data_IF_554624547751
#
_entry.id   IF_554624547751
#
_cell.length_a   1.000
_cell.length_b   1.000
_cell.length_c   1.000
_cell.angle_alpha   90.00
_cell.angle_beta   90.00
_cell.angle_gamma   90.00
#
_symmetry.space_group_name_H-M   'P 1'
#
loop_
_entity.id
_entity.type
_entity.pdbx_description
1 polymer ?
#
# COMPACT_ATOMS: atom_id res chain seq x y z
N UNK A 1 26.54 58.70 107.97
CA UNK A 1 26.01 58.59 108.30
C UNK A 1 24.68 58.12 108.76
N UNK A 2 23.86 56.72 108.16
CA UNK A 2 22.95 56.34 108.95
C UNK A 2 22.72 54.96 107.85
N UNK A 3 22.12 53.97 109.10
CA UNK A 3 22.89 52.51 108.77
C UNK A 3 21.77 52.05 107.80
N UNK A 4 22.08 50.66 106.93
CA UNK A 4 21.79 49.60 106.68
C UNK A 4 20.58 49.12 107.42
N UNK A 5 19.70 48.46 106.67
CA UNK A 5 18.78 47.10 106.98
C UNK A 5 18.74 46.45 105.91
N UNK A 6 19.45 45.44 105.97
CA UNK A 6 19.30 44.09 105.25
C UNK A 6 18.40 43.19 105.58
N UNK A 7 17.20 42.71 104.99
CA UNK A 7 16.48 41.16 104.99
C UNK A 7 16.12 40.55 103.47
N UNK A 8 16.78 40.02 102.61
CA UNK A 8 16.78 39.12 102.76
C UNK A 8 15.84 37.45 102.46
N UNK A 9 16.30 36.67 101.72
CA UNK A 9 16.04 35.54 101.12
C UNK A 9 14.94 36.06 99.86
N UNK A 10 15.16 35.04 98.56
CA UNK A 10 15.68 33.81 98.14
C UNK A 10 16.39 34.31 96.75
N UNK A 11 17.64 32.99 96.33
CA UNK A 11 18.14 32.71 95.24
C UNK A 11 17.18 31.96 94.57
N UNK A 12 16.77 32.50 92.77
CA UNK A 12 16.40 31.79 91.97
C UNK A 12 16.89 31.83 91.18
N UNK A 13 17.97 31.44 90.72
CA UNK A 13 18.70 30.92 88.62
C UNK A 13 17.15 30.78 88.01
N UNK A 14 16.67 31.47 87.13
CA UNK A 14 16.29 30.34 86.06
C UNK A 14 17.59 30.42 84.79
N UNK A 15 17.95 28.79 84.65
CA UNK A 15 18.01 28.70 83.50
C UNK A 15 17.39 28.68 82.43
N UNK A 16 18.25 28.70 80.91
CA UNK A 16 17.61 28.52 79.58
C UNK A 16 16.67 29.34 78.99
N UNK A 17 16.58 30.07 78.15
CA UNK A 17 15.82 30.37 77.30
C UNK A 17 16.57 30.58 75.76
N UNK A 18 17.29 29.68 75.02
CA UNK A 18 17.71 29.54 73.91
C UNK A 18 16.65 28.96 73.30
N UNK A 19 15.15 29.96 72.88
CA UNK A 19 13.81 29.11 72.42
C UNK A 19 13.37 30.38 71.36
N UNK A 20 14.13 31.04 70.77
CA UNK A 20 13.26 31.89 69.61
C UNK A 20 14.06 32.20 68.73
N UNK A 21 14.44 30.69 67.72
CA UNK A 21 15.29 30.82 66.26
C UNK A 21 14.47 29.59 65.78
N UNK A 22 14.08 28.51 65.84
CA UNK A 22 13.59 27.20 65.06
C UNK A 22 11.81 27.53 64.62
N UNK A 23 11.35 28.80 65.01
CA UNK A 23 9.76 29.06 63.86
C UNK A 23 10.10 29.75 63.18
N UNK A 24 11.30 30.39 63.05
CA UNK A 24 11.49 31.13 61.40
C UNK A 24 12.17 30.07 60.50
N UNK A 25 12.87 29.08 61.14
CA UNK A 25 13.74 28.23 60.32
C UNK A 25 13.15 27.47 59.57
N UNK A 26 11.77 26.78 60.57
CA UNK A 26 10.55 26.17 59.78
C UNK A 26 9.66 26.25 58.90
N UNK A 27 9.00 27.72 59.36
CA UNK A 27 8.55 28.32 58.40
C UNK A 27 8.95 28.42 56.79
N UNK A 28 10.34 29.19 56.96
CA UNK A 28 11.36 29.13 55.63
C UNK A 28 11.32 28.26 55.44
N UNK A 29 12.02 26.81 55.60
CA UNK A 29 12.07 25.98 55.07
C UNK A 29 10.85 24.95 54.34
N UNK A 30 9.62 25.25 55.15
CA UNK A 30 8.20 24.84 54.52
C UNK A 30 8.17 25.36 53.30
N UNK A 31 8.05 27.09 52.99
CA UNK A 31 8.57 27.87 51.98
C UNK A 31 8.82 27.33 50.52
N UNK A 32 10.20 27.28 51.06
CA UNK A 32 11.22 26.76 50.30
C UNK A 32 10.58 25.09 49.10
N UNK A 33 9.96 24.50 50.73
CA UNK A 33 9.59 23.11 50.29
C UNK A 33 8.66 22.99 49.40
N UNK A 34 7.44 23.81 49.48
CA UNK A 34 6.18 24.10 48.74
C UNK A 34 6.92 24.84 47.14
N UNK A 35 7.65 25.88 47.00
CA UNK A 35 8.57 26.30 45.93
C UNK A 35 9.20 25.67 45.47
N UNK A 36 9.75 24.57 45.84
CA UNK A 36 10.58 23.21 44.95
C UNK A 36 9.78 22.93 44.68
N UNK A 37 8.26 22.16 44.88
CA UNK A 37 7.65 21.33 44.60
C UNK A 37 6.38 22.34 43.83
N UNK A 38 6.43 23.40 43.89
CA UNK A 38 5.57 24.13 42.66
C UNK A 38 6.22 24.23 41.27
N UNK A 39 7.78 24.55 41.39
CA UNK A 39 8.61 24.46 40.16
C UNK A 39 9.04 23.27 39.62
N UNK A 40 8.66 22.11 40.47
CA UNK A 40 8.91 20.69 39.86
C UNK A 40 7.43 20.29 39.28
N UNK A 41 6.64 20.59 39.75
CA UNK A 41 5.06 20.74 39.06
C UNK A 41 5.12 21.82 37.99
N UNK A 42 5.35 22.77 37.79
CA UNK A 42 5.50 23.57 36.48
C UNK A 42 6.32 22.77 35.60
N UNK A 43 7.53 22.48 35.61
CA UNK A 43 8.41 21.95 35.29
C UNK A 43 7.75 20.61 34.44
N UNK A 44 7.17 19.19 34.94
CA UNK A 44 6.35 18.58 35.14
C UNK A 44 5.19 18.96 34.24
N UNK A 45 4.44 19.70 34.39
CA UNK A 45 3.48 20.65 33.10
C UNK A 45 4.08 21.13 32.00
N UNK A 46 4.86 21.60 31.99
CA UNK A 46 5.52 21.96 30.81
C UNK A 46 5.91 21.11 29.83
N UNK A 47 6.36 20.48 30.64
CA UNK A 47 6.84 18.65 30.23
C UNK A 47 5.73 18.06 29.41
N UNK A 48 4.59 18.10 30.27
CA UNK A 48 3.87 17.52 29.22
C UNK A 48 2.92 18.06 28.39
N UNK A 49 2.97 19.61 28.43
CA UNK A 49 2.36 19.94 27.66
C UNK A 49 2.93 20.40 25.94
N UNK A 50 4.57 20.19 26.58
CA UNK A 50 5.43 20.38 24.84
C UNK A 50 5.59 18.79 24.45
N UNK A 51 5.25 17.78 25.42
CA UNK A 51 5.37 16.18 24.54
C UNK A 51 3.50 16.31 24.00
N UNK A 52 2.58 17.30 24.17
CA UNK A 52 1.63 17.54 23.23
C UNK A 52 1.11 17.64 22.47
N UNK A 53 2.39 18.50 22.17
CA UNK A 53 2.81 19.61 21.21
C UNK A 53 3.03 18.99 20.11
N UNK A 54 4.66 18.03 20.64
CA UNK A 54 5.48 17.45 20.36
C UNK A 54 4.89 15.88 19.60
N UNK A 55 3.96 15.24 19.90
CA UNK A 55 3.04 14.44 19.83
C UNK A 55 2.17 14.43 18.87
N UNK A 56 1.65 15.15 19.27
CA UNK A 56 0.52 16.00 18.08
C UNK A 56 1.73 16.63 16.56
N UNK A 57 2.26 16.91 16.35
CA UNK A 57 3.21 17.05 15.62
C UNK A 57 3.87 15.42 14.66
N UNK A 58 4.07 14.52 15.58
CA UNK A 58 4.69 12.93 15.27
C UNK A 58 3.35 12.59 14.17
N UNK A 59 2.03 12.39 14.97
CA UNK A 59 0.99 12.01 14.76
C UNK A 59 0.36 12.25 13.45
N UNK A 60 0.65 14.07 13.36
CA UNK A 60 0.19 14.47 12.17
C UNK A 60 1.21 14.10 10.85
N UNK A 61 2.28 14.01 10.98
CA UNK A 61 3.81 13.49 10.00
C UNK A 61 3.31 11.98 9.58
N UNK A 62 3.28 11.14 10.56
CA UNK A 62 2.82 9.55 10.41
C UNK A 62 1.78 9.29 9.66
N UNK A 63 0.71 10.38 9.88
CA UNK A 63 -0.26 10.66 9.13
C UNK A 63 -0.30 10.88 7.28
N UNK A 64 0.18 11.75 7.10
CA UNK A 64 1.07 11.98 6.27
C UNK A 64 1.80 11.08 5.17
N UNK A 65 2.63 10.40 6.31
CA UNK A 65 3.11 9.06 5.67
C UNK A 65 2.64 8.32 5.01
N UNK A 66 1.56 8.09 5.74
CA UNK A 66 0.65 6.82 5.80
C UNK A 66 0.06 6.98 4.20
N UNK A 67 -0.92 8.59 4.52
CA UNK A 67 -1.03 8.91 3.19
C UNK A 67 -0.27 8.80 1.83
N UNK A 68 0.45 9.13 2.23
CA UNK A 68 1.47 9.16 0.78
C UNK A 68 1.80 7.71 0.20
N UNK A 69 2.12 6.75 1.32
CA UNK A 69 2.59 5.24 1.10
C UNK A 69 1.05 4.53 0.46
N UNK A 70 -0.20 5.08 1.00
CA UNK A 70 -1.43 4.22 0.22
C UNK A 70 -1.65 5.08 -1.12
N UNK A 71 -1.20 6.27 -1.34
CA UNK A 71 -0.90 7.00 -2.98
C UNK A 71 -0.19 6.20 -3.92
N UNK A 72 1.07 5.84 -3.38
CA UNK A 72 2.14 5.08 -4.39
C UNK A 72 1.96 3.92 -4.25
N UNK A 73 0.92 3.19 -3.26
CA UNK A 73 0.21 1.71 -3.22
C UNK A 73 -0.61 1.75 -4.48
N UNK A 74 -1.25 2.33 -4.49
CA UNK A 74 -2.67 2.40 -5.59
C UNK A 74 -1.57 2.58 -7.02
N UNK A 75 -0.84 3.89 -7.28
CA UNK A 75 -0.48 3.62 -8.36
C UNK A 75 0.38 1.78 -9.10
N UNK A 76 1.25 1.88 -7.83
CA UNK A 76 1.98 0.84 -8.27
C UNK A 76 1.12 -0.64 -8.25
N UNK A 77 -0.44 -0.44 -7.66
CA UNK A 77 -1.37 -1.57 -7.81
C UNK A 77 -1.70 -1.64 -9.63
N UNK A 78 -2.06 -0.05 -9.60
CA UNK A 78 -2.35 -0.02 -11.04
C UNK A 78 -1.70 -0.48 -12.22
N UNK A 79 -0.04 -0.04 -12.00
CA UNK A 79 1.03 -0.25 -12.97
C UNK A 79 1.07 -2.10 -12.73
N UNK A 80 0.57 -2.70 -11.64
CA UNK A 80 0.66 -4.27 -11.94
C UNK A 80 -0.27 -5.06 -12.55
N UNK A 81 -1.66 -4.10 -12.42
CA UNK A 81 -2.94 -4.41 -12.89
C UNK A 81 -2.46 -4.29 -14.83
N UNK A 82 -2.02 -3.25 -14.72
CA UNK A 82 -1.62 -2.67 -16.67
C UNK A 82 -0.52 -4.30 -17.18
N UNK A 83 0.18 -4.83 -15.97
CA UNK A 83 1.25 -5.80 -16.78
C UNK A 83 0.29 -7.10 -16.83
N UNK A 84 0.06 -7.30 -15.82
CA UNK A 84 -1.02 -7.89 -15.75
C UNK A 84 -1.95 -8.63 -16.65
N UNK A 85 -2.59 -7.89 -17.04
CA UNK A 85 -3.52 -7.72 -18.64
C UNK A 85 -2.46 -7.76 -19.65
N UNK A 86 -1.71 -6.95 -20.04
CA UNK A 86 -0.30 -7.42 -20.89
C UNK A 86 0.13 -8.60 -21.15
N UNK A 87 0.40 -9.34 -19.84
CA UNK A 87 1.25 -10.21 -19.84
C UNK A 87 -0.21 -11.37 -20.18
N UNK A 88 -0.82 -11.21 -19.86
CA UNK A 88 -1.97 -12.49 -19.97
C UNK A 88 -2.47 -11.96 -21.90
N UNK A 89 -2.16 -11.17 -22.31
CA UNK A 89 -2.95 -10.80 -23.55
C UNK A 89 -1.87 -11.30 -24.89
N UNK A 90 -0.65 -10.94 -24.70
CA UNK A 90 0.34 -11.48 -25.02
C UNK A 90 0.75 -13.48 -24.72
N UNK A 91 0.50 -14.25 -23.92
CA UNK A 91 0.34 -15.04 -23.28
C UNK A 91 -0.73 -16.29 -24.31
N UNK A 92 -2.32 -15.20 -24.53
CA UNK A 92 -3.09 -15.88 -25.16
C UNK A 92 -2.25 -15.74 -26.56
N UNK A 93 -1.77 -14.74 -26.91
CA UNK A 93 -1.33 -14.53 -28.58
C UNK A 93 -0.03 -16.26 -28.51
N UNK A 94 0.89 -15.52 -27.99
CA UNK A 94 1.57 -17.01 -28.18
C UNK A 94 1.10 -18.59 -27.96
N UNK A 95 0.19 -18.62 -27.11
CA UNK A 95 -0.44 -19.92 -27.02
C UNK A 95 -1.04 -20.21 -28.36
N UNK A 96 -2.04 -19.57 -28.99
CA UNK A 96 -2.77 -19.35 -30.55
C UNK A 96 -1.71 -19.82 -31.13
N UNK A 97 -0.42 -19.18 -31.14
CA UNK A 97 -0.14 -19.12 -32.77
C UNK A 97 1.31 -20.58 -32.64
N UNK A 98 1.62 -20.76 -31.20
CA UNK A 98 2.17 -22.46 -31.15
C UNK A 98 0.82 -23.13 -31.47
N UNK A 99 -0.26 -23.04 -31.55
CA UNK A 99 -1.07 -24.04 -31.63
C UNK A 99 -1.34 -24.25 -33.03
N UNK A 100 -1.30 -23.14 -33.92
CA UNK A 100 -1.55 -22.97 -35.61
C UNK A 100 -0.01 -24.35 -35.80
N UNK A 101 1.23 -23.51 -35.19
CA UNK A 101 2.45 -24.53 -35.44
C UNK A 101 2.32 -25.76 -35.06
N UNK A 102 2.14 -26.04 -34.02
CA UNK A 102 1.33 -27.28 -34.06
C UNK A 102 0.79 -28.60 -34.68
N UNK A 103 -0.49 -27.94 -34.88
CA UNK A 103 -1.45 -28.31 -35.56
C UNK A 103 -1.00 -28.49 -37.58
N UNK A 104 -0.18 -27.56 -37.66
CA UNK A 104 0.76 -27.51 -39.00
C UNK A 104 2.26 -28.66 -38.79
N UNK A 105 2.75 -29.02 -37.42
CA UNK A 105 3.62 -30.03 -38.09
C UNK A 105 3.31 -31.24 -37.62
N UNK A 106 1.65 -31.31 -37.10
CA UNK A 106 0.78 -32.48 -37.00
C UNK A 106 0.09 -33.02 -38.64
N UNK A 107 0.11 -32.27 -39.29
CA UNK A 107 -0.42 -32.47 -40.45
C UNK A 107 1.00 -32.50 -42.05
N UNK A 108 1.97 -32.68 -41.27
CA UNK A 108 3.61 -32.95 -41.72
C UNK A 108 4.18 -32.30 -42.44
N UNK A 109 4.23 -30.93 -41.97
CA UNK A 109 5.28 -29.48 -42.59
C UNK A 109 4.80 -29.03 -44.18
N UNK A 110 3.82 -28.94 -44.92
CA UNK A 110 3.04 -28.70 -46.38
C UNK A 110 3.55 -27.24 -47.05
N UNK A 111 2.70 -27.02 -48.03
CA UNK A 111 2.99 -26.09 -47.92
C UNK A 111 2.85 -25.03 -47.28
N UNK A 112 3.31 -23.42 -47.34
CA UNK A 112 3.78 -23.11 -45.97
C UNK A 112 4.41 -22.54 -44.76
N UNK A 113 5.86 -23.41 -45.21
CA UNK A 113 6.83 -23.58 -44.36
C UNK A 113 7.52 -22.37 -43.78
N UNK A 114 7.80 -21.17 -45.17
CA UNK A 114 8.08 -20.02 -44.71
C UNK A 114 7.51 -18.93 -43.82
N UNK A 115 5.68 -19.11 -44.24
CA UNK A 115 5.25 -18.11 -43.24
C UNK A 115 5.00 -18.73 -41.85
N UNK A 116 5.44 -20.31 -41.36
CA UNK A 116 5.16 -21.09 -40.09
C UNK A 116 6.84 -20.52 -39.65
N UNK A 117 8.26 -20.78 -40.47
CA UNK A 117 8.74 -20.13 -39.80
C UNK A 117 8.69 -18.44 -39.02
N UNK A 118 8.62 -17.54 -39.91
CA UNK A 118 8.22 -16.34 -39.23
C UNK A 118 7.31 -16.74 -38.27
N UNK A 119 6.11 -17.24 -38.07
CA UNK A 119 5.33 -17.60 -36.51
C UNK A 119 6.17 -18.18 -35.63
N UNK A 120 7.47 -18.59 -35.78
CA UNK A 120 8.02 -20.00 -35.02
C UNK A 120 8.59 -17.97 -34.51
N UNK A 121 9.48 -17.17 -35.16
CA UNK A 121 10.54 -16.26 -34.55
C UNK A 121 9.50 -15.18 -34.14
N UNK A 122 8.01 -14.94 -34.54
CA UNK A 122 7.34 -14.29 -33.25
C UNK A 122 6.70 -14.53 -32.08
N UNK A 123 7.31 -15.99 -32.30
CA UNK A 123 6.84 -16.74 -30.65
C UNK A 123 7.51 -16.62 -30.07
N UNK A 124 8.91 -16.47 -30.32
CA UNK A 124 9.97 -16.39 -29.94
C UNK A 124 10.16 -15.28 -29.42
N UNK A 125 10.06 -14.17 -29.90
CA UNK A 125 10.10 -12.39 -30.06
C UNK A 125 9.07 -12.15 -28.87
N UNK A 126 7.89 -12.86 -28.56
CA UNK A 126 6.71 -12.89 -27.90
C UNK A 126 7.26 -13.49 -26.03
N UNK A 127 7.78 -14.59 -26.58
CA UNK A 127 8.27 -15.47 -25.29
C UNK A 127 9.36 -14.36 -24.40
N UNK A 128 10.37 -14.44 -24.97
CA UNK A 128 11.42 -13.22 -24.31
C UNK A 128 10.88 -11.45 -23.69
N UNK A 129 9.65 -11.22 -24.53
CA UNK A 129 8.76 -9.92 -23.82
C UNK A 129 8.20 -10.42 -22.60
N UNK A 130 7.68 -11.71 -22.72
CA UNK A 130 6.77 -12.33 -21.32
C UNK A 130 7.82 -12.24 -20.44
N UNK A 131 9.31 -13.35 -20.92
CA UNK A 131 9.92 -13.20 -19.56
C UNK A 131 10.03 -12.09 -18.84
N UNK A 132 10.93 -10.70 -19.89
CA UNK A 132 10.92 -9.05 -19.06
C UNK A 132 9.78 -8.73 -18.36
N UNK A 133 8.23 -9.00 -18.74
CA UNK A 133 7.20 -8.83 -18.31
C UNK A 133 7.02 -9.72 -17.01
N UNK A 134 7.54 -11.05 -17.28
CA UNK A 134 7.50 -11.37 -15.72
C UNK A 134 8.28 -10.82 -14.87
N UNK A 135 9.65 -10.46 -15.07
CA UNK A 135 10.14 -9.85 -14.18
C UNK A 135 10.04 -8.26 -13.71
N UNK A 136 9.40 -7.46 -14.24
CA UNK A 136 9.00 -6.41 -14.03
C UNK A 136 7.32 -6.84 -13.20
N UNK A 137 6.70 -7.36 -13.41
CA UNK A 137 5.02 -8.11 -12.58
C UNK A 137 6.24 -8.33 -11.53
N UNK A 138 7.10 -9.13 -11.26
CA UNK A 138 7.22 -9.78 -9.88
C UNK A 138 8.15 -8.95 -9.13
N UNK A 139 8.94 -8.05 -9.49
CA UNK A 139 8.97 -6.49 -8.84
C UNK A 139 8.10 -5.79 -8.18
N UNK A 140 7.04 -5.64 -9.27
CA UNK A 140 5.58 -4.77 -8.69
C UNK A 140 5.22 -5.29 -7.80
N UNK A 141 5.07 -6.68 -7.17
CA UNK A 141 4.57 -7.37 -6.48
C UNK A 141 4.95 -7.34 -5.48
N UNK A 142 6.58 -7.54 -5.44
CA UNK A 142 7.77 -7.40 -4.06
C UNK A 142 7.02 -6.18 -3.66
N UNK A 143 7.13 -5.14 -4.38
CA UNK A 143 7.43 -3.59 -4.44
C UNK A 143 5.85 -3.37 -3.31
N UNK A 144 4.79 -3.88 -4.18
CA UNK A 144 3.09 -3.69 -3.46
C UNK A 144 3.02 -4.16 -2.00
N UNK A 145 3.45 -5.50 -1.78
CA UNK A 145 4.00 -6.58 -0.68
C UNK A 145 5.26 -5.35 0.71
N UNK A 146 5.78 -4.77 -0.04
CA UNK A 146 6.77 -4.33 0.80
C UNK A 146 5.98 -2.80 1.25
N UNK A 147 5.41 -2.15 0.96
CA UNK A 147 4.45 -1.14 1.06
C UNK A 147 3.43 -1.29 1.88
N UNK A 148 2.99 -2.17 1.62
CA UNK A 148 1.62 -2.78 2.47
C UNK A 148 2.15 -3.45 4.06
N UNK A 149 3.61 -3.67 4.02
CA UNK A 149 3.88 -3.87 5.45
C UNK A 149 4.50 -2.32 5.92
N UNK A 150 4.91 -1.45 5.37
CA UNK A 150 5.32 -0.60 5.70
C UNK A 150 3.87 0.02 6.32
N UNK A 151 3.06 0.34 5.64
CA UNK A 151 1.68 0.74 5.59
C UNK A 151 1.28 0.52 7.45
N UNK A 152 1.13 -1.17 7.56
CA UNK A 152 0.73 -1.62 8.49
C UNK A 152 1.61 -1.04 9.36
N UNK A 153 3.06 -1.15 9.47
CA UNK A 153 3.99 -0.52 10.60
C UNK A 153 3.60 0.67 10.97
N UNK A 154 3.05 1.51 9.83
CA UNK A 154 2.78 2.86 10.42
C UNK A 154 1.42 3.31 11.30
N UNK A 155 0.85 2.18 10.86
CA UNK A 155 -0.66 2.08 11.21
C UNK A 155 -0.37 2.12 12.68
N UNK A 156 0.13 0.90 12.96
CA UNK A 156 0.52 0.31 14.69
C UNK A 156 1.13 1.58 14.88
N UNK A 157 1.68 2.53 15.04
CA UNK A 157 2.76 3.72 15.20
C UNK A 157 1.79 4.75 15.15
N UNK A 158 0.92 4.58 14.90
CA UNK A 158 -0.32 5.76 14.64
C UNK A 158 -1.49 5.69 15.93
N UNK A 159 -1.74 4.44 15.94
CA UNK A 159 -2.27 3.79 17.10
C UNK A 159 -1.61 3.96 18.48
N UNK A 160 -0.84 3.97 18.47
CA UNK A 160 -0.24 4.25 19.52
C UNK A 160 -0.05 5.54 20.51
N UNK A 161 -0.19 6.35 19.34
CA UNK A 161 0.37 7.47 19.67
C UNK A 161 -1.70 8.05 19.45
N UNK A 162 -2.41 7.93 19.11
CA UNK A 162 -3.52 8.01 19.33
C UNK A 162 -4.47 8.50 20.62
N UNK A 163 -4.53 9.27 21.44
CA UNK A 163 -4.84 9.60 22.48
C UNK A 163 -5.96 10.18 22.74
N UNK A 164 -7.07 10.97 21.23
CA UNK A 164 -8.43 11.09 21.58
C UNK A 164 -8.81 10.46 20.78
N UNK A 165 -10.66 10.39 21.02
CA UNK A 165 -11.51 9.07 20.25
C UNK A 165 -11.32 9.84 19.02
N UNK A 166 -11.25 10.26 18.81
CA UNK A 166 -11.26 11.25 16.99
C UNK A 166 -10.19 10.77 16.31
N UNK A 167 -9.17 10.95 16.75
CA UNK A 167 -8.25 10.52 16.43
C UNK A 167 -7.97 8.81 15.80
N UNK A 168 -8.56 8.12 16.36
CA UNK A 168 -8.63 6.24 16.73
C UNK A 168 -9.90 6.24 15.31
N UNK A 169 -11.01 6.85 15.59
CA UNK A 169 -11.98 6.75 14.11
C UNK A 169 -11.24 7.75 13.20
N UNK A 170 -10.37 8.46 12.84
CA UNK A 170 -9.63 8.53 11.60
C UNK A 170 -8.53 7.54 11.00
N UNK A 171 -8.21 7.00 12.03
CA UNK A 171 -7.03 5.89 11.81
C UNK A 171 -7.68 4.81 11.13
N UNK A 172 -9.37 4.56 11.79
CA UNK A 172 -9.53 3.72 11.30
C UNK A 172 -10.36 3.95 10.25
N UNK A 173 -10.97 4.89 9.57
CA UNK A 173 -11.47 5.49 8.13
C UNK A 173 -10.53 4.95 7.43
N UNK A 174 -9.03 5.53 7.47
CA UNK A 174 -7.73 5.70 6.95
C UNK A 174 -7.48 3.86 6.51
N UNK A 175 -7.67 3.24 7.29
CA UNK A 175 -7.40 2.21 6.91
C UNK A 175 -8.62 1.15 6.07
N UNK A 176 -9.51 1.66 6.83
CA UNK A 176 -10.76 1.04 5.70
C UNK A 176 -10.60 1.23 4.54
N UNK A 177 -10.37 2.64 3.88
CA UNK A 177 -10.12 3.30 2.68
C UNK A 177 -9.19 2.87 1.99
N UNK A 178 -8.04 2.49 2.82
CA UNK A 178 -6.91 2.09 1.71
C UNK A 178 -7.36 0.41 1.84
N UNK A 179 -7.73 -0.23 2.48
CA UNK A 179 -8.27 -1.82 1.99
C UNK A 179 -9.54 -1.57 1.32
N UNK A 180 -10.45 -0.38 0.63
CA UNK A 180 -11.57 -0.71 -0.01
C UNK A 180 -10.82 -0.14 -1.25
N UNK A 181 -10.05 0.62 -1.01
CA UNK A 181 -9.34 1.29 -2.45
C UNK A 181 -8.61 -0.27 -3.40
N UNK A 182 -7.68 -0.94 -2.83
CA UNK A 182 -6.98 -2.36 -3.07
C UNK A 182 -7.98 -3.32 -3.35
N UNK A 183 -8.81 -3.42 -2.72
CA UNK A 183 -9.93 -4.18 -2.96
C UNK A 183 -10.44 -4.14 -4.11
N UNK A 184 -10.95 -2.67 -4.27
CA UNK A 184 -11.70 -2.07 -5.79
C UNK A 184 -10.45 -2.70 -7.13
N UNK A 185 -9.45 -1.98 -6.67
CA UNK A 185 -8.80 -2.01 -7.79
C UNK A 185 -7.97 -3.76 -8.20
N UNK A 186 -7.77 -4.59 -7.07
CA UNK A 186 -8.41 -5.76 -7.47
C UNK A 186 -9.10 -6.73 -8.27
N UNK A 187 -10.77 -5.99 -7.86
CA UNK A 187 -11.93 -6.41 -8.80
C UNK A 187 -11.68 -5.79 -10.01
N UNK A 188 -11.57 -4.79 -10.22
CA UNK A 188 -10.96 -4.44 -11.55
C UNK A 188 -10.25 -4.94 -12.71
N UNK A 189 -9.06 -4.99 -11.90
CA UNK A 189 -8.39 -6.10 -12.63
C UNK A 189 -8.73 -7.41 -13.34
N UNK A 190 -9.48 -7.93 -12.13
CA UNK A 190 -10.27 -9.36 -12.65
C UNK A 190 -11.30 -9.21 -13.67
N UNK A 191 -12.01 -7.74 -13.67
CA UNK A 191 -12.73 -7.61 -14.69
C UNK A 191 -12.50 -7.61 -15.90
N UNK A 192 -10.88 -6.88 -16.05
CA UNK A 192 -10.38 -6.28 -16.96
C UNK A 192 -9.64 -7.75 -18.12
N UNK A 193 -9.37 -8.89 -16.91
CA UNK A 193 -8.86 -10.13 -17.48
C UNK A 193 -9.90 -10.76 -17.70
N UNK A 194 -11.42 -10.98 -17.56
CA UNK A 194 -12.70 -11.44 -18.17
C UNK A 194 -12.71 -10.94 -19.23
N UNK A 195 -12.49 -9.57 -19.52
CA UNK A 195 -13.00 -8.44 -20.51
C UNK A 195 -12.07 -9.40 -21.66
N UNK A 196 -10.87 -9.17 -21.86
CA UNK A 196 -10.03 -9.79 -22.58
C UNK A 196 -10.12 -11.11 -22.73
N UNK A 197 -10.99 -12.09 -22.00
CA UNK A 197 -10.40 -13.28 -22.35
C UNK A 197 -12.11 -13.68 -23.63
N UNK A 198 -13.21 -12.85 -23.06
CA UNK A 198 -14.71 -12.85 -23.60
C UNK A 198 -14.31 -12.40 -24.99
N UNK A 199 -13.67 -10.94 -25.27
CA UNK A 199 -13.42 -10.43 -26.71
C UNK A 199 -12.48 -11.73 -27.53
N UNK A 200 -11.71 -12.40 -26.92
CA UNK A 200 -11.29 -13.19 -27.71
C UNK A 200 -11.67 -14.71 -28.18
N UNK A 201 -12.95 -14.71 -27.21
CA UNK A 201 -13.63 -16.13 -27.30
C UNK A 201 -15.04 -15.26 -28.71
N UNK A 202 -15.28 -14.31 -28.55
CA UNK A 202 -16.11 -13.82 -29.40
C UNK A 202 -15.58 -13.49 -31.01
N UNK A 203 -14.26 -13.28 -30.90
CA UNK A 203 -13.45 -13.14 -31.98
C UNK A 203 -13.16 -14.26 -32.70
N UNK A 204 -12.84 -15.27 -31.92
CA UNK A 204 -13.23 -17.12 -32.01
C UNK A 204 -14.58 -17.39 -32.13
N UNK A 205 -15.24 -17.06 -32.13
CA UNK A 205 -16.75 -17.77 -32.75
C UNK A 205 -17.48 -16.82 -33.72
N UNK A 206 -17.05 -15.47 -33.77
CA UNK A 206 -16.79 -14.88 -35.47
C UNK A 206 -16.06 -15.58 -36.58
N UNK A 207 -15.13 -16.13 -35.89
CA UNK A 207 -13.84 -17.18 -37.15
C UNK A 207 -14.85 -18.64 -37.31
N UNK A 208 -15.20 -18.86 -36.35
CA UNK A 208 -15.84 -19.83 -36.51
C UNK A 208 -17.32 -19.66 -37.55
N UNK A 209 -18.18 -18.58 -37.00
CA UNK A 209 -19.23 -18.41 -37.75
C UNK A 209 -18.95 -18.34 -39.44
N UNK A 210 -18.10 -17.84 -39.97
CA UNK A 210 -17.57 -17.35 -40.77
C UNK A 210 -16.85 -18.33 -41.65
N UNK A 211 -16.22 -19.36 -41.20
CA UNK A 211 -15.94 -20.82 -41.46
C UNK A 211 -16.85 -21.57 -42.06
N UNK A 212 -18.00 -21.74 -40.69
CA UNK A 212 -19.50 -22.34 -41.17
C UNK A 212 -19.77 -22.00 -42.42
N UNK A 213 -20.57 -20.67 -42.76
CA UNK A 213 -21.06 -19.99 -43.49
C UNK A 213 -20.00 -20.22 -45.30
N UNK A 214 -18.96 -19.98 -45.16
CA UNK A 214 -18.07 -20.55 -46.16
C UNK A 214 -18.04 -22.01 -46.58
N UNK A 215 -18.54 -23.12 -45.78
CA UNK A 215 -18.70 -24.20 -45.88
C UNK A 215 -20.22 -24.89 -46.33
N UNK A 216 -21.41 -24.10 -45.74
CA UNK A 216 -22.59 -23.96 -46.08
C UNK A 216 -21.91 -23.85 -47.60
N UNK A 217 -21.64 -22.81 -48.21
CA UNK A 217 -21.61 -22.38 -49.57
C UNK A 217 -21.15 -23.57 -50.81
N UNK A 218 -19.95 -23.91 -49.45
CA UNK A 218 -18.83 -24.78 -50.40
C UNK A 218 -20.25 -25.73 -51.43
N UNK A 219 -20.69 -26.88 -49.97
CA UNK A 219 -21.93 -27.49 -49.65
C UNK A 219 -22.92 -27.45 -51.07
N UNK A 220 -23.69 -26.03 -50.74
CA UNK A 220 -24.56 -25.52 -51.63
C UNK A 220 -24.03 -25.43 -53.66
N UNK A 221 -22.88 -25.96 -53.48
CA UNK A 221 -22.31 -25.75 -55.07
C UNK A 221 -21.96 -23.85 -55.37
N UNK A 222 -21.92 -23.46 -55.26
CA UNK A 222 -21.68 -22.09 -55.56
C UNK A 222 -20.44 -21.19 -55.67
N UNK A 223 -19.58 -22.04 -56.63
CA UNK A 223 -18.13 -22.74 -56.60
C UNK A 223 -17.48 -20.65 -57.26
N UNK A 224 -18.26 -19.95 -58.20
CA UNK A 224 -18.35 -18.94 -58.96
C UNK A 224 -17.85 -17.54 -58.18
N UNK A 225 -17.81 -17.46 -56.75
CA UNK A 225 -17.76 -16.58 -55.64
C UNK A 225 -15.74 -17.03 -54.76
N UNK A 226 -15.97 -17.99 -55.35
CA UNK A 226 -14.75 -18.74 -54.18
C UNK A 226 -13.69 -18.26 -54.64
N UNK A 227 -13.26 -17.94 -56.11
CA UNK A 227 -11.88 -17.75 -56.69
C UNK A 227 -10.98 -16.49 -56.08
N UNK A 228 -12.63 -15.48 -55.79
CA UNK A 228 -12.19 -14.41 -54.53
C UNK A 228 -11.97 -14.87 -53.71
N UNK A 229 -12.90 -15.17 -52.76
CA UNK A 229 -12.71 -15.60 -51.41
C UNK A 229 -11.23 -16.11 -51.07
N UNK A 230 -10.62 -16.73 -51.41
CA UNK A 230 -9.61 -17.41 -51.61
C UNK A 230 -8.51 -16.57 -51.77
N UNK A 231 -8.37 -15.42 -52.76
CA UNK A 231 -7.49 -14.27 -52.43
C UNK A 231 -7.23 -14.03 -51.72
N UNK A 232 -8.81 -13.26 -51.25
CA UNK A 232 -8.89 -12.38 -49.70
C UNK A 232 -8.68 -13.29 -48.63
N UNK A 233 -8.01 -14.68 -48.68
CA UNK A 233 -7.64 -15.69 -47.53
C UNK A 233 -6.25 -15.65 -47.25
N UNK A 234 -5.80 -15.26 -48.33
CA UNK A 234 -4.21 -15.45 -48.51
C UNK A 234 -3.91 -13.76 -47.94
N UNK A 235 -4.93 -13.17 -47.66
CA UNK A 235 -4.57 -11.48 -47.10
C UNK A 235 -4.86 -11.36 -45.94
N UNK A 236 -5.79 -11.95 -45.55
CA UNK A 236 -5.79 -12.17 -43.90
C UNK A 236 -4.91 -12.62 -43.32
N UNK A 237 -4.51 -13.96 -43.22
CA UNK A 237 -3.09 -14.89 -42.73
C UNK A 237 -1.99 -14.05 -42.91
N UNK A 238 -2.00 -13.03 -43.95
CA UNK A 238 -0.59 -12.31 -43.48
C UNK A 238 -0.62 -10.58 -43.02
N UNK A 239 -1.69 -10.38 -42.02
CA UNK A 239 -2.16 -8.99 -41.74
C UNK A 239 -2.34 -9.61 -40.18
#
# INVERSE_FOLDING_TARGET
MLHFIECGYDNINPTTNLADNNYSRATYNRWNDNYQTIDNNRKQNDKFVKNKYEFSNLFNQLKAQFMDIVDKQDTLRQRLSVANQEFYSLEMSAAAKKGIIDAWEKQGGGRTAESIERLKSEVEDINQKLMELNKSRNLLEKSVVKGHEISSQIEIRLRALATTREQKELIELLVRMSSVRAEKMTAVNDLALKSILLDKADTSMMKLHKYESIAEKLIEGGLDGISIAIIYFNSLILS
#
